data_IF_895106417971
#
_entry.id   IF_895106417971
#
_cell.length_a   1.000
_cell.length_b   1.000
_cell.length_c   1.000
_cell.angle_alpha   90.00
_cell.angle_beta   90.00
_cell.angle_gamma   90.00
#
_symmetry.space_group_name_H-M   'P 1'
#
loop_
_entity.id
_entity.type
_entity.pdbx_description
1 polymer ?
#
# COMPACT_ATOMS: atom_id res chain seq x y z
N UNK A 1 3.87 -3.71 -5.08
CA UNK A 1 2.61 -4.02 -4.04
C UNK A 1 1.68 -3.89 -4.50
N UNK A 2 1.27 -2.68 -5.15
CA UNK A 2 0.10 -2.14 -5.76
C UNK A 2 -0.70 -3.38 -6.83
N UNK A 3 0.29 -3.23 -7.82
CA UNK A 3 -0.27 -4.38 -8.75
C UNK A 3 -0.24 -5.55 -7.86
N UNK A 4 0.68 -5.93 -7.17
CA UNK A 4 0.67 -7.43 -6.61
C UNK A 4 -1.05 -8.06 -6.00
N UNK A 5 -1.26 -6.71 -5.21
CA UNK A 5 -2.67 -6.44 -4.67
C UNK A 5 -4.18 -6.50 -5.44
N UNK A 6 -3.90 -5.46 -6.52
CA UNK A 6 -4.88 -5.61 -7.67
C UNK A 6 -4.98 -6.94 -8.26
N UNK A 7 -4.12 -7.45 -8.53
CA UNK A 7 -4.06 -8.98 -9.05
C UNK A 7 -4.51 -10.07 -8.25
N UNK A 8 -4.60 -10.21 -7.04
CA UNK A 8 -5.33 -10.64 -6.05
C UNK A 8 -6.92 -10.42 -5.79
N UNK A 9 -6.97 -9.44 -6.62
CA UNK A 9 -8.56 -8.61 -6.15
C UNK A 9 -8.57 -7.84 -5.11
N UNK A 10 -7.40 -7.53 -4.69
CA UNK A 10 -7.91 -6.54 -3.61
C UNK A 10 -8.01 -4.61 -3.76
N UNK A 11 -8.79 -4.11 -3.07
CA UNK A 11 -8.66 -3.12 -2.80
C UNK A 11 -7.12 -2.21 -2.82
N UNK A 12 -6.15 -1.94 -3.30
CA UNK A 12 -5.60 -1.55 -2.82
C UNK A 12 -5.26 0.45 -3.50
N UNK A 13 -4.94 1.58 -3.01
CA UNK A 13 -4.59 2.81 -3.59
C UNK A 13 -3.27 3.31 -2.87
N UNK A 14 -2.12 3.60 -3.60
CA UNK A 14 -1.74 4.44 -3.27
C UNK A 14 -1.99 6.03 -2.78
N UNK A 15 -1.15 6.35 -1.91
CA UNK A 15 -1.33 7.58 -1.54
C UNK A 15 -0.59 8.68 -1.62
N UNK A 16 -0.60 10.55 -2.22
CA UNK A 16 0.69 10.64 -2.23
C UNK A 16 1.02 11.93 -1.19
N UNK A 17 1.99 11.94 -1.01
CA UNK A 17 2.38 13.08 0.05
C UNK A 17 2.12 14.06 -0.59
N UNK A 18 0.95 15.00 0.17
CA UNK A 18 0.10 16.65 0.40
C UNK A 18 1.09 17.52 0.41
N UNK A 19 2.84 17.56 0.16
CA UNK A 19 3.44 18.32 0.00
C UNK A 19 3.61 19.25 1.47
N UNK A 20 3.19 18.89 2.44
CA UNK A 20 3.57 19.52 3.93
C UNK A 20 4.79 18.77 4.87
N UNK A 21 5.29 17.39 3.78
CA UNK A 21 6.84 16.83 4.52
C UNK A 21 8.08 17.55 3.78
N UNK A 22 8.48 17.27 4.37
CA UNK A 22 10.22 17.46 3.74
C UNK A 22 10.44 16.55 2.49
N UNK A 23 9.23 15.40 2.03
CA UNK A 23 9.84 15.02 1.03
C UNK A 23 9.13 15.65 -0.29
N UNK A 24 9.68 15.59 -1.23
CA UNK A 24 8.62 16.16 -2.56
C UNK A 24 7.68 15.86 -2.99
N UNK A 25 6.71 17.01 -2.98
CA UNK A 25 5.48 16.92 -3.27
C UNK A 25 4.84 16.13 -4.44
N UNK A 26 4.16 15.42 -3.88
CA UNK A 26 3.61 14.31 -5.24
C UNK A 26 4.56 12.98 -5.39
N UNK A 27 5.20 13.30 -4.40
CA UNK A 27 6.05 11.21 -3.83
C UNK A 27 4.92 10.45 -3.13
N UNK A 28 4.69 9.38 -3.77
CA UNK A 28 3.96 8.09 -2.94
C UNK A 28 4.61 7.70 -1.76
N UNK A 29 4.32 7.88 -0.37
CA UNK A 29 4.06 8.06 0.72
C UNK A 29 4.06 6.81 1.28
N UNK A 30 2.47 5.97 1.18
CA UNK A 30 1.76 5.06 1.58
C UNK A 30 1.07 4.16 0.65
N UNK A 31 1.01 3.36 0.87
CA UNK A 31 -0.59 2.19 0.38
C UNK A 31 -1.33 1.25 1.00
N UNK A 32 -2.58 2.02 0.89
CA UNK A 32 -3.30 1.27 1.88
C UNK A 32 -4.04 0.06 0.83
N UNK A 33 -4.00 -1.39 1.33
CA UNK A 33 -4.40 -2.46 0.85
C UNK A 33 -5.88 -2.88 2.04
N UNK A 34 -6.58 -3.21 0.85
CA UNK A 34 -7.90 -3.93 1.97
C UNK A 34 -9.11 -2.97 1.98
N UNK A 35 -10.18 -3.22 2.55
CA UNK A 35 -9.81 -5.02 3.07
C UNK A 35 -10.28 -5.77 2.44
N UNK A 36 -9.68 -7.21 2.98
CA UNK A 36 -10.08 -8.27 2.29
C UNK A 36 -9.55 -9.67 3.55
N UNK A 37 -9.60 -10.47 2.55
CA UNK A 37 -9.43 -11.67 3.60
C UNK A 37 -7.66 -11.77 4.12
N UNK A 38 -7.04 -11.48 5.28
CA UNK A 38 -6.22 -11.81 5.76
C UNK A 38 -4.73 -12.54 5.26
N UNK A 39 -5.14 -13.91 4.98
CA UNK A 39 -4.77 -14.79 4.38
C UNK A 39 -3.73 -14.16 2.69
N UNK A 40 -4.67 -13.43 1.96
CA UNK A 40 -4.64 -12.65 0.89
C UNK A 40 -3.92 -11.19 0.81
N UNK A 41 -3.82 -10.35 2.40
CA UNK A 41 -3.25 -9.18 2.55
C UNK A 41 -2.18 -10.06 3.04
N UNK A 42 -1.65 -10.68 3.88
CA UNK A 42 -0.44 -11.57 4.00
C UNK A 42 0.50 -11.50 3.11
N UNK A 43 -0.26 -12.30 1.63
CA UNK A 43 0.78 -12.47 0.86
C UNK A 43 1.13 -11.27 -0.05
N UNK A 44 1.03 -10.05 0.29
CA UNK A 44 1.62 -9.10 -0.10
C UNK A 44 2.17 -8.30 0.90
N UNK A 45 1.65 -8.13 2.12
CA UNK A 45 2.33 -7.28 3.20
C UNK A 45 3.50 -8.29 4.13
N UNK A 46 2.96 -9.12 4.04
CA UNK A 46 3.75 -10.63 5.02
C UNK A 46 5.07 -10.46 5.31
N UNK A 47 6.44 -10.15 3.90
CA UNK A 47 7.39 -9.68 4.17
C UNK A 47 7.81 -8.53 5.05
N UNK A 48 6.99 -7.74 4.67
CA UNK A 48 7.15 -6.41 5.30
C UNK A 48 7.52 -6.60 6.71
N UNK A 49 8.48 -5.64 7.39
CA UNK A 49 8.55 -4.95 8.67
C UNK A 49 7.62 -4.23 9.31
N UNK A 50 6.86 -4.94 10.72
CA UNK A 50 5.80 -3.58 11.24
C UNK A 50 6.76 -2.67 11.93
N UNK A 51 6.00 -1.51 11.52
CA UNK A 51 6.63 -0.07 11.67
C UNK A 51 7.24 0.03 13.17
#
# INVERSE_FOLDING_TARGET
LQAVAKSLNLCARSIQDAGRTQIAAGSTTVLGIGPGPVRLINQVTGKLKLL
#
